data_IF_486589565499
#
_entry.id   IF_486589565499
#
_cell.length_a   1.000
_cell.length_b   1.000
_cell.length_c   1.000
_cell.angle_alpha   90.00
_cell.angle_beta   90.00
_cell.angle_gamma   90.00
#
_symmetry.space_group_name_H-M   'P 1'
#
loop_
_entity.id
_entity.type
_entity.pdbx_description
1 polymer ?
#
# COMPACT_ATOMS: atom_id res chain seq x y z
N UNK A 1 -2.13 15.44 -34.14
CA UNK A 1 -2.75 14.39 -33.79
C UNK A 1 -0.74 13.78 -33.06
N UNK A 2 0.24 13.84 -34.07
CA UNK A 2 1.37 13.89 -33.19
C UNK A 2 1.45 14.58 -32.05
N UNK A 3 1.45 16.11 -32.42
CA UNK A 3 1.94 17.32 -30.57
C UNK A 3 1.11 16.66 -30.08
N UNK A 4 -0.41 16.43 -30.17
CA UNK A 4 -0.98 15.87 -28.80
C UNK A 4 -0.64 14.85 -28.29
N UNK A 5 0.25 13.60 -28.87
CA UNK A 5 1.04 12.88 -28.20
C UNK A 5 1.81 13.47 -27.14
N UNK A 6 2.87 14.29 -28.51
CA UNK A 6 4.29 14.80 -27.57
C UNK A 6 3.91 15.16 -26.14
N UNK A 7 2.68 16.22 -25.90
CA UNK A 7 2.23 17.03 -24.71
C UNK A 7 1.79 15.54 -23.55
N UNK A 8 1.62 14.70 -23.87
CA UNK A 8 1.34 13.54 -22.88
C UNK A 8 1.82 12.83 -22.38
N UNK A 9 3.14 12.46 -23.42
CA UNK A 9 4.16 11.72 -23.36
C UNK A 9 4.89 11.63 -21.76
N UNK A 10 5.37 12.94 -21.45
CA UNK A 10 6.01 13.05 -20.21
C UNK A 10 4.73 12.90 -19.37
N UNK A 11 3.85 13.06 -19.44
CA UNK A 11 2.75 12.51 -18.17
C UNK A 11 2.87 10.95 -17.54
N UNK A 12 2.40 10.63 -19.03
CA UNK A 12 2.87 8.76 -19.23
C UNK A 12 4.41 8.99 -18.10
N UNK A 13 5.28 8.89 -18.97
CA UNK A 13 6.77 8.26 -18.07
C UNK A 13 6.84 9.06 -16.44
N UNK A 14 6.47 10.22 -16.30
CA UNK A 14 6.36 10.49 -15.30
C UNK A 14 5.20 9.53 -13.89
N UNK A 15 4.05 9.45 -14.23
CA UNK A 15 2.87 8.13 -13.92
C UNK A 15 3.52 6.80 -13.72
N UNK A 16 4.58 6.75 -14.99
CA UNK A 16 5.25 5.16 -14.62
C UNK A 16 6.45 4.88 -13.48
N UNK A 17 6.73 6.21 -13.84
CA UNK A 17 8.66 6.12 -12.95
C UNK A 17 7.57 6.09 -11.51
N UNK A 18 6.81 6.80 -11.13
CA UNK A 18 5.78 7.26 -9.66
C UNK A 18 5.29 5.58 -9.54
N UNK A 19 4.87 4.84 -10.39
CA UNK A 19 4.49 3.53 -9.92
C UNK A 19 5.44 2.84 -9.41
N UNK A 20 6.53 2.87 -10.44
CA UNK A 20 7.87 2.13 -10.37
C UNK A 20 8.15 2.29 -8.81
N UNK A 21 8.64 3.40 -8.72
CA UNK A 21 9.07 4.07 -6.93
C UNK A 21 8.10 3.25 -6.32
N UNK A 22 6.64 3.38 -6.23
CA UNK A 22 5.55 3.01 -5.04
C UNK A 22 5.78 1.72 -5.06
N UNK A 23 5.49 0.65 -6.08
CA UNK A 23 5.73 -0.52 -6.22
C UNK A 23 7.13 -1.02 -5.46
N UNK A 24 8.11 -0.38 -5.79
CA UNK A 24 9.37 -0.58 -5.09
C UNK A 24 9.24 -0.82 -3.75
N UNK A 25 9.11 0.03 -3.22
CA UNK A 25 9.11 0.47 -1.71
C UNK A 25 8.11 0.09 -1.10
N UNK A 26 6.80 -0.95 -1.78
CA UNK A 26 5.58 -1.76 -0.92
C UNK A 26 6.64 -2.93 -0.92
N UNK A 27 7.31 -3.23 -2.34
CA UNK A 27 7.98 -4.77 -1.99
C UNK A 27 9.17 -4.98 -1.13
N UNK A 28 9.99 -3.75 -1.10
CA UNK A 28 11.18 -4.22 -0.38
C UNK A 28 11.17 -4.56 1.50
N UNK A 29 10.43 -3.77 1.74
CA UNK A 29 10.02 -4.56 3.35
C UNK A 29 9.17 -6.11 3.27
N UNK A 30 9.11 -6.62 1.98
CA UNK A 30 9.11 -7.83 1.90
C UNK A 30 9.93 -8.67 1.40
N UNK A 31 10.70 -8.38 1.14
CA UNK A 31 11.74 -8.71 0.91
C UNK A 31 13.19 -8.96 2.33
N UNK A 32 13.18 -7.80 2.53
CA UNK A 32 14.36 -7.20 3.61
C UNK A 32 13.68 -7.41 5.03
N UNK A 33 12.78 -7.14 5.29
CA UNK A 33 12.72 -6.82 6.68
C UNK A 33 12.21 -7.89 7.31
N UNK A 34 12.93 -8.06 8.65
CA UNK A 34 12.66 -8.70 9.74
C UNK A 34 11.38 -9.18 9.70
N UNK A 35 11.33 -10.54 9.72
CA UNK A 35 10.04 -11.34 10.01
C UNK A 35 9.66 -12.42 11.43
N UNK A 36 8.84 -11.77 12.25
CA UNK A 36 8.47 -12.29 13.61
C UNK A 36 7.15 -12.37 13.66
N UNK A 37 6.22 -12.78 13.21
CA UNK A 37 4.95 -13.02 13.53
C UNK A 37 4.57 -13.65 14.69
N UNK A 38 3.57 -13.12 15.23
CA UNK A 38 3.04 -13.77 16.41
C UNK A 38 1.28 -13.39 16.48
N UNK A 39 0.85 -14.17 17.21
CA UNK A 39 -0.83 -14.03 17.15
C UNK A 39 -1.07 -12.58 18.06
N UNK A 40 -0.74 -11.92 18.58
CA UNK A 40 -0.84 -11.00 19.10
C UNK A 40 -0.51 -9.40 18.52
N UNK A 41 0.65 -9.83 17.78
CA UNK A 41 1.07 -8.48 16.34
C UNK A 41 0.50 -8.91 15.28
N UNK A 42 -0.65 -9.63 15.19
CA UNK A 42 -1.77 -9.82 14.25
C UNK A 42 -3.06 -9.90 13.94
N UNK A 43 -3.36 -9.60 15.83
CA UNK A 43 -4.60 -9.27 16.43
C UNK A 43 -4.89 -7.89 15.93
N UNK A 44 -6.14 -7.66 15.47
CA UNK A 44 -6.55 -6.37 15.58
C UNK A 44 -5.93 -5.40 16.77
N UNK A 45 -5.63 -4.10 16.67
CA UNK A 45 -5.71 -3.62 18.03
C UNK A 45 -6.90 -2.37 18.42
N UNK A 46 -6.88 -3.21 19.67
CA UNK A 46 -8.37 -2.69 20.43
C UNK A 46 -7.85 -2.20 22.00
N UNK A 47 -6.74 -1.71 21.94
CA UNK A 47 -6.65 -1.42 23.19
C UNK A 47 -6.06 -2.18 24.42
N UNK A 48 -5.43 -3.86 23.11
CA UNK A 48 -5.31 -4.66 24.69
C UNK A 48 -6.86 -5.69 25.08
N UNK A 49 -7.85 -5.63 24.58
CA UNK A 49 -9.02 -6.29 24.68
C UNK A 49 -9.16 -6.87 23.09
N UNK A 50 -9.49 -8.19 23.15
CA UNK A 50 -10.66 -8.54 22.27
C UNK A 50 -10.85 -7.98 21.10
N UNK A 51 -10.76 -7.87 19.79
CA UNK A 51 -12.25 -7.61 19.48
C UNK A 51 -13.28 -7.56 19.09
N UNK A 52 -13.83 -6.15 19.56
CA UNK A 52 -15.21 -6.49 19.46
C UNK A 52 -15.95 -6.73 18.78
N UNK A 53 -17.47 -7.05 18.48
CA UNK A 53 -18.60 -8.03 17.82
C UNK A 53 -18.30 -6.87 16.30
N UNK A 54 -19.34 -7.91 15.09
CA UNK A 54 -19.19 -6.70 13.87
C UNK A 54 -19.11 -5.69 13.82
N UNK A 55 -17.83 -5.01 12.64
CA UNK A 55 -17.53 -4.13 12.34
C UNK A 55 -18.53 -3.41 11.77
N UNK A 56 -19.58 -3.64 11.30
CA UNK A 56 -20.75 -3.41 11.07
C UNK A 56 -22.38 -3.21 12.23
N UNK A 57 -22.05 -3.16 13.05
CA UNK A 57 -22.47 -2.01 13.63
C UNK A 57 -22.90 -0.77 13.60
N UNK A 58 -23.89 -0.02 13.43
CA UNK A 58 -24.54 1.36 13.37
C UNK A 58 -23.65 2.33 14.04
N UNK A 59 -22.73 3.16 13.04
CA UNK A 59 -22.05 4.17 13.30
C UNK A 59 -22.85 5.13 14.32
#
# INVERSE_FOLDING_TARGET
>A
MPELLRDYLPIVIFMAVAIGIALALMIAPIIIAFRNPDPEKLSAYECGFNAFDDARMKF
#
